data_IF_944838060608
#
_entry.id   IF_944838060608
#
_cell.length_a   1.000
_cell.length_b   1.000
_cell.length_c   1.000
_cell.angle_alpha   90.00
_cell.angle_beta   90.00
_cell.angle_gamma   90.00
#
_symmetry.space_group_name_H-M   'P 1'
#
loop_
_entity.id
_entity.type
_entity.pdbx_description
1 polymer ?
#
# COMPACT_ATOMS: atom_id res chain seq x y z
N UNK A 1 -3.51 -6.53 7.08
CA UNK A 1 -3.12 -5.43 6.55
C UNK A 1 -2.54 -4.32 6.82
N UNK A 2 -1.71 -4.13 7.91
CA UNK A 2 -1.59 -3.30 8.85
C UNK A 2 -0.13 -1.79 8.04
N UNK A 3 -0.05 -0.53 8.45
CA UNK A 3 0.58 0.35 7.81
C UNK A 3 1.45 0.68 9.04
N UNK A 4 2.65 0.64 8.69
CA UNK A 4 3.63 1.05 10.23
C UNK A 4 3.97 2.27 9.86
N UNK A 5 3.99 3.07 10.42
CA UNK A 5 3.76 4.62 10.09
C UNK A 5 4.78 4.85 11.37
N UNK A 6 6.46 5.04 10.98
CA UNK A 6 7.32 5.32 11.28
C UNK A 6 7.95 6.55 11.75
N UNK A 7 7.88 7.11 10.62
CA UNK A 7 8.58 8.62 10.29
C UNK A 7 6.77 9.00 8.76
N UNK A 8 7.21 10.40 9.19
CA UNK A 8 6.44 11.42 8.06
C UNK A 8 7.30 11.45 6.98
N UNK A 9 8.26 11.02 6.76
CA UNK A 9 9.45 10.48 4.97
C UNK A 9 9.14 9.58 5.05
N UNK A 10 8.50 9.01 3.99
CA UNK A 10 8.45 7.23 3.71
C UNK A 10 9.48 6.57 3.22
N UNK A 11 10.79 7.59 3.03
CA UNK A 11 12.14 6.79 2.52
C UNK A 11 12.67 6.77 4.31
N UNK A 12 12.82 7.64 5.05
CA UNK A 12 13.26 7.33 6.55
C UNK A 12 12.61 6.59 7.03
N UNK A 13 11.62 6.39 7.09
CA UNK A 13 10.22 5.28 7.59
C UNK A 13 10.74 3.52 7.08
N UNK A 14 10.88 4.12 5.59
CA UNK A 14 11.51 2.29 5.13
C UNK A 14 12.86 1.85 5.92
N UNK A 15 14.06 2.64 5.97
CA UNK A 15 15.04 2.52 6.39
C UNK A 15 14.75 2.52 8.26
N UNK A 16 13.87 2.42 8.89
CA UNK A 16 13.45 2.45 10.18
C UNK A 16 12.70 0.82 10.12
N UNK A 17 12.36 0.38 8.98
CA UNK A 17 11.80 -1.06 8.97
C UNK A 17 12.72 -2.06 9.54
N UNK A 18 12.20 -2.66 10.75
CA UNK A 18 13.15 -3.74 10.20
C UNK A 18 12.93 -4.57 9.89
N UNK A 19 14.15 -5.53 8.82
CA UNK A 19 13.94 -6.35 7.80
C UNK A 19 13.29 -7.56 7.68
N UNK A 20 12.88 -8.14 9.13
CA UNK A 20 12.00 -9.06 9.28
C UNK A 20 10.42 -9.15 8.89
N UNK A 21 10.20 -7.24 8.74
CA UNK A 21 8.75 -7.15 8.59
C UNK A 21 8.74 -6.62 7.51
N UNK A 22 9.66 -6.32 7.33
CA UNK A 22 9.97 -5.77 5.24
C UNK A 22 9.47 -6.24 4.67
N UNK A 23 9.91 -7.92 4.33
CA UNK A 23 9.35 -8.84 3.27
C UNK A 23 8.00 -9.03 3.44
N UNK A 24 7.30 -8.98 4.68
CA UNK A 24 5.72 -8.94 4.76
C UNK A 24 5.25 -7.94 4.82
N UNK A 25 5.97 -6.82 4.64
CA UNK A 25 5.15 -5.53 4.29
C UNK A 25 5.10 -4.77 3.02
N UNK A 26 5.56 -5.22 2.15
CA UNK A 26 6.24 -5.08 0.66
C UNK A 26 4.66 -5.25 0.24
N UNK A 27 4.61 -7.10 0.64
CA UNK A 27 2.93 -7.68 -0.31
C UNK A 27 1.93 -7.25 0.52
N UNK A 28 1.72 -6.72 1.92
CA UNK A 28 0.47 -6.15 2.05
C UNK A 28 0.47 -4.83 1.69
N UNK A 29 1.61 -4.23 1.30
CA UNK A 29 1.73 -2.36 0.84
C UNK A 29 0.54 -3.16 -1.03
N UNK A 30 1.70 -3.36 -1.21
CA UNK A 30 1.21 -3.94 -2.71
C UNK A 30 -0.35 -4.40 -2.74
N UNK A 31 -0.65 -5.38 -2.03
CA UNK A 31 -2.65 -5.43 -1.81
C UNK A 31 -3.05 -4.58 -1.28
N UNK A 32 -2.90 -3.59 -0.86
CA UNK A 32 -3.28 -2.07 -0.72
C UNK A 32 -4.04 -1.70 -1.56
N UNK A 33 -2.47 -0.85 -2.23
CA UNK A 33 -2.67 0.06 -3.31
C UNK A 33 -3.11 -0.79 -4.39
N UNK A 34 -3.11 -2.30 -4.81
CA UNK A 34 -4.13 -2.91 -6.02
C UNK A 34 -5.31 -3.09 -5.78
N UNK A 35 -5.91 -2.69 -3.99
CA UNK A 35 -7.53 -2.73 -3.60
C UNK A 35 -8.28 -1.30 -3.97
N UNK A 36 -6.87 -0.18 -3.86
CA UNK A 36 -7.22 1.36 -3.99
C UNK A 36 -7.59 0.76 -5.80
N UNK A 37 -6.81 0.69 -6.68
CA UNK A 37 -6.97 1.02 -7.90
C UNK A 37 -8.36 0.14 -8.52
N UNK A 38 -8.42 -1.49 -7.87
CA UNK A 38 -9.98 -1.78 -8.16
C UNK A 38 -11.13 -0.78 -7.18
N UNK A 39 -11.23 -0.38 -6.69
CA UNK A 39 -12.09 0.53 -5.99
C UNK A 39 -12.81 2.02 -7.44
N UNK A 40 -11.61 2.25 -7.56
CA UNK A 40 -11.51 3.45 -8.20
C UNK A 40 -11.46 3.70 -9.74
N UNK A 41 -10.42 2.55 -10.14
CA UNK A 41 -10.40 2.28 -11.77
C UNK A 41 -11.06 1.35 -12.04
N UNK A 42 -11.80 0.45 -11.37
CA UNK A 42 -12.29 -0.77 -11.72
C UNK A 42 -11.61 -1.91 -11.78
N UNK A 43 -12.45 -3.38 -11.93
CA UNK A 43 -11.72 -4.76 -12.02
C UNK A 43 -10.58 -4.53 -13.04
N UNK A 44 -11.48 -4.49 -14.31
CA UNK A 44 -10.50 -4.47 -15.71
C UNK A 44 -9.63 -3.81 -16.11
N UNK A 45 -9.19 -2.78 -15.28
CA UNK A 45 -8.04 -1.48 -15.44
C UNK A 45 -7.21 -2.64 -14.48
N UNK A 46 -7.09 -3.08 -13.52
CA UNK A 46 -6.43 -3.37 -12.50
C UNK A 46 -5.69 -5.14 -12.86
N UNK A 47 -7.10 -5.97 -13.65
CA UNK A 47 -6.41 -7.05 -14.71
C UNK A 47 -5.48 -6.51 -15.70
N UNK A 48 -6.00 -5.69 -16.30
CA UNK A 48 -5.21 -5.76 -17.02
C UNK A 48 -3.58 -5.26 -16.85
N UNK A 49 -3.28 -4.68 -15.54
CA UNK A 49 -2.25 -4.18 -15.18
C UNK A 49 -1.65 -5.26 -14.36
N UNK A 50 -2.22 -6.27 -14.21
CA UNK A 50 -2.00 -7.68 -13.39
C UNK A 50 -1.74 -7.40 -11.84
N UNK A 51 -3.10 -6.48 -11.27
CA UNK A 51 -2.53 -6.22 -10.26
C UNK A 51 -3.18 -7.07 -9.09
N UNK A 52 -2.83 -7.40 -8.01
CA UNK A 52 -3.15 -8.21 -6.85
C UNK A 52 -4.75 -7.86 -6.98
N UNK A 53 -5.49 -9.17 -6.73
CA UNK A 53 -6.75 -9.39 -6.33
C UNK A 53 -7.55 -8.01 -4.83
N UNK A 54 -8.57 -7.69 -4.92
CA UNK A 54 -8.89 -6.99 -3.45
C UNK A 54 -8.84 -7.86 -2.75
N UNK A 55 -7.91 -7.02 -1.26
CA UNK A 55 -8.17 -7.76 -0.16
C UNK A 55 -8.58 -6.96 1.07
N UNK A 56 -8.66 -7.30 2.12
CA UNK A 56 -9.17 -6.56 3.05
C UNK A 56 -9.82 -5.14 3.03
N UNK A 57 -10.71 -4.95 2.24
CA UNK A 57 -11.50 -3.99 1.46
C UNK A 57 -11.71 -2.84 2.69
N UNK A 58 -12.78 -3.44 3.82
CA UNK A 58 -12.99 -2.50 4.95
C UNK A 58 -12.18 -2.25 5.86
N UNK A 59 -10.98 -2.72 5.97
CA UNK A 59 -9.49 -2.86 6.95
C UNK A 59 -9.66 -1.36 7.36
N UNK A 60 -9.09 -0.57 8.43
CA UNK A 60 -8.76 0.49 8.61
C UNK A 60 -7.50 1.31 7.47
N UNK A 61 -6.42 0.23 7.71
CA UNK A 61 -4.86 0.92 6.98
C UNK A 61 -5.89 0.79 5.37
N UNK A 62 -6.53 0.10 4.70
CA UNK A 62 -7.10 -0.26 3.35
C UNK A 62 -7.96 0.74 3.22
N UNK A 63 -9.05 1.26 4.00
CA UNK A 63 -9.84 2.13 3.85
C UNK A 63 -8.88 4.06 4.23
N UNK A 64 -7.51 3.95 4.60
CA UNK A 64 -7.04 4.63 4.91
C UNK A 64 -6.08 5.19 3.17
N UNK A 65 -5.48 4.06 2.55
CA UNK A 65 -4.84 4.04 1.57
C UNK A 65 -6.05 4.89 0.59
N UNK A 66 -7.21 4.44 1.05
CA UNK A 66 -8.22 5.20 -0.85
C UNK A 66 -9.17 5.97 0.05
N UNK A 67 -8.49 7.28 0.72
CA UNK A 67 -9.25 8.19 1.52
C UNK A 67 -8.66 9.40 0.77
N UNK A 68 -7.37 9.80 0.06
CA UNK A 68 -7.03 10.87 -0.85
C UNK A 68 -5.82 10.22 -1.35
N UNK A 69 -5.58 11.22 -1.98
CA UNK A 69 -4.08 11.21 -3.01
C UNK A 69 -2.98 11.32 -2.33
N UNK A 70 -2.61 11.89 -1.11
CA UNK A 70 -1.73 12.33 -0.36
C UNK A 70 -1.43 10.78 0.60
N UNK A 71 -2.54 10.36 1.30
CA UNK A 71 -2.54 8.69 1.76
C UNK A 71 -2.09 7.66 0.88
N UNK A 72 -2.32 7.75 -0.24
CA UNK A 72 -2.14 6.91 -1.29
C UNK A 72 -1.08 7.45 -2.03
N UNK A 73 -0.17 8.18 -2.05
CA UNK A 73 1.21 8.44 -2.27
C UNK A 73 2.30 8.00 -1.73
N UNK A 74 1.71 8.51 0.30
CA UNK A 74 2.80 8.20 0.86
C UNK A 74 3.10 6.72 1.19
N UNK A 75 1.81 6.07 0.82
CA UNK A 75 2.11 4.00 0.95
C UNK A 75 2.78 4.34 -0.26
N UNK A 76 2.63 4.67 -1.58
CA UNK A 76 3.03 4.35 -2.77
C UNK A 76 4.65 4.63 -3.03
N UNK A 77 5.33 5.90 -2.22
CA UNK A 77 6.53 5.71 -1.88
C UNK A 77 7.23 4.92 -0.53
N UNK A 78 6.42 4.66 0.16
CA UNK A 78 7.32 3.91 0.94
C UNK A 78 7.19 2.49 0.44
N UNK A 79 6.26 2.14 -0.37
CA UNK A 79 6.51 0.76 -1.21
C UNK A 79 7.88 0.56 -1.99
N UNK A 80 7.61 1.74 -2.88
CA UNK A 80 8.51 1.94 -3.57
C UNK A 80 10.19 2.36 -3.16
N UNK A 81 10.11 2.53 -1.83
CA UNK A 81 11.41 2.49 -0.72
C UNK A 81 11.60 1.63 -0.30
N UNK A 82 10.60 0.47 -0.51
CA UNK A 82 11.08 -1.21 -0.19
C UNK A 82 11.94 -1.96 -1.21
N UNK A 83 11.52 -1.34 -2.53
CA UNK A 83 12.14 -2.19 -3.75
C UNK A 83 13.21 -1.66 -4.34
#
# INVERSE_FOLDING_TARGET
>A
MNIFYLNKNPKIAAKEHNDRHCVKMILEYAQMLSTAHRELDGDERADSLSLYKRAHLNHPSTVWTRENEAQYSWLYQLFYSFS
#
